data_IF_366673870285
#
_entry.id   IF_366673870285
#
_cell.length_a   1.000
_cell.length_b   1.000
_cell.length_c   1.000
_cell.angle_alpha   90.00
_cell.angle_beta   90.00
_cell.angle_gamma   90.00
#
_symmetry.space_group_name_H-M   'P 1'
#
loop_
_entity.id
_entity.type
_entity.pdbx_description
1 polymer ?
#
# COMPACT_ATOMS: atom_id res chain seq x y z
N UNK A 1 7.17 7.91 -18.65
CA UNK A 1 6.18 7.06 -17.98
C UNK A 1 5.47 6.94 -16.17
N UNK A 2 4.20 7.39 -16.62
CA UNK A 2 3.81 7.30 -15.03
C UNK A 2 4.09 6.02 -13.98
N UNK A 3 4.66 5.79 -12.48
CA UNK A 3 4.70 4.79 -11.78
C UNK A 3 3.41 4.20 -11.41
N UNK A 4 3.48 3.13 -11.28
CA UNK A 4 2.19 2.35 -10.71
C UNK A 4 2.39 2.46 -9.29
N UNK A 5 1.49 2.39 -8.23
CA UNK A 5 1.30 2.54 -7.33
C UNK A 5 0.13 1.74 -6.51
N UNK A 6 0.91 0.04 -5.84
CA UNK A 6 -0.48 -0.27 -5.09
C UNK A 6 -0.59 0.17 -3.67
N UNK A 7 -2.29 0.60 -3.47
CA UNK A 7 -2.33 0.97 -2.45
C UNK A 7 -3.19 -0.21 -1.80
N UNK A 8 -3.10 -0.85 -0.29
CA UNK A 8 -3.68 -1.85 0.13
C UNK A 8 -4.04 -1.05 1.51
N UNK A 9 -5.39 -1.40 1.89
CA UNK A 9 -6.07 -0.36 3.70
C UNK A 9 -7.69 -1.21 3.01
N UNK A 10 -7.68 -1.90 4.14
CA UNK A 10 -9.41 -2.72 4.62
C UNK A 10 -10.33 -1.32 4.89
N UNK A 11 -9.52 -0.16 5.22
CA UNK A 11 -10.77 0.86 5.35
C UNK A 11 -10.71 1.53 3.79
N UNK A 12 -12.29 1.24 3.48
CA UNK A 12 -12.26 2.07 2.03
C UNK A 12 -12.25 3.54 2.12
N UNK A 13 -12.62 4.26 3.38
CA UNK A 13 -12.04 5.73 2.79
C UNK A 13 -10.97 5.97 3.53
N UNK A 14 -9.99 5.69 3.75
CA UNK A 14 -8.55 6.10 4.01
C UNK A 14 -8.11 5.12 2.83
N UNK A 15 -8.26 4.25 2.12
CA UNK A 15 -7.88 3.52 0.48
C UNK A 15 -8.02 4.59 -0.78
N UNK A 16 -9.36 5.48 -0.11
CA UNK A 16 -9.82 6.48 -1.44
C UNK A 16 -9.36 7.47 -1.30
N UNK A 17 -8.49 8.04 0.12
CA UNK A 17 -8.55 8.98 0.46
C UNK A 17 -6.75 9.00 -0.19
N UNK A 18 -6.15 8.10 -0.21
CA UNK A 18 -4.67 7.81 -0.43
C UNK A 18 -4.87 7.48 -2.13
N UNK A 19 -5.94 7.05 -2.29
CA UNK A 19 -5.85 6.44 -3.99
C UNK A 19 -6.17 7.75 -4.67
N UNK A 20 -6.78 9.31 -4.17
CA UNK A 20 -7.22 10.22 -4.82
C UNK A 20 -5.68 11.23 -5.20
N UNK A 21 -5.00 11.54 -3.59
CA UNK A 21 -4.20 11.91 -3.60
C UNK A 21 -2.48 11.43 -4.39
N UNK A 22 -2.79 9.98 -4.67
CA UNK A 22 -1.74 9.56 -5.54
C UNK A 22 -2.05 9.87 -7.09
N UNK A 23 -3.33 9.75 -7.37
CA UNK A 23 -4.04 10.01 -8.69
C UNK A 23 -3.44 11.74 -8.96
N UNK A 24 -4.16 12.37 -8.47
CA UNK A 24 -3.57 14.27 -8.19
C UNK A 24 -2.63 13.99 -8.52
N UNK A 25 -1.00 13.55 -8.42
CA UNK A 25 0.19 13.77 -8.07
C UNK A 25 0.31 13.27 -8.98
N UNK A 26 -0.19 12.97 -10.09
CA UNK A 26 0.19 12.23 -11.39
C UNK A 26 0.15 10.67 -11.77
N UNK A 27 0.39 10.08 -10.67
CA UNK A 27 0.62 8.57 -10.84
C UNK A 27 -0.46 7.45 -10.83
N UNK A 28 -0.04 6.36 -11.83
CA UNK A 28 -1.17 5.18 -11.94
C UNK A 28 -1.43 4.64 -10.73
N UNK A 29 -2.57 3.75 -10.17
CA UNK A 29 -2.86 3.36 -8.88
C UNK A 29 -3.58 2.20 -9.55
N UNK A 30 -3.71 0.98 -8.46
CA UNK A 30 -4.28 -0.10 -8.38
C UNK A 30 -4.43 -0.44 -6.47
N UNK A 31 -5.64 -0.50 -6.42
CA UNK A 31 -6.08 -0.66 -4.82
C UNK A 31 -6.56 -2.32 -4.43
N UNK A 32 -6.53 -2.91 -3.49
CA UNK A 32 -6.85 -4.05 -2.94
C UNK A 32 -7.37 -3.70 -1.63
N UNK A 33 -8.30 -4.46 -0.89
CA UNK A 33 -8.83 -4.36 -0.11
C UNK A 33 -8.36 -5.10 1.29
N UNK A 34 -7.87 -6.39 1.07
CA UNK A 34 -7.56 -7.21 1.73
C UNK A 34 -6.32 -8.22 1.32
N UNK A 35 -5.53 -8.80 2.28
CA UNK A 35 -4.50 -9.78 2.21
C UNK A 35 -4.34 -10.33 0.86
N UNK A 36 -5.80 -10.90 0.71
CA UNK A 36 -6.07 -12.10 -0.66
C UNK A 36 -5.58 -10.68 -2.37
N UNK A 37 -6.10 -10.00 -2.16
CA UNK A 37 -6.49 -9.13 -3.12
C UNK A 37 -4.91 -8.60 -3.36
N UNK A 38 -4.20 -8.02 -2.38
CA UNK A 38 -3.19 -7.43 -2.48
C UNK A 38 -1.98 -8.65 -3.41
N UNK A 39 -2.26 -10.00 -2.89
CA UNK A 39 -1.48 -11.29 -3.27
C UNK A 39 -1.40 -11.34 -4.75
N UNK A 40 -2.86 -11.06 -5.32
CA UNK A 40 -3.28 -11.40 -6.46
C UNK A 40 -2.59 -10.22 -7.16
N UNK A 41 -2.85 -8.87 -6.97
CA UNK A 41 -2.07 -8.16 -7.78
C UNK A 41 -1.05 -8.09 -7.67
N UNK A 42 0.03 -8.32 -6.94
CA UNK A 42 1.61 -8.48 -6.62
C UNK A 42 2.10 -9.52 -7.80
N UNK A 43 1.37 -10.59 -7.51
CA UNK A 43 1.55 -11.46 -8.49
C UNK A 43 1.13 -11.63 -9.96
N UNK A 44 0.33 -10.68 -10.10
CA UNK A 44 -0.29 -10.09 -11.02
C UNK A 44 0.95 -9.70 -12.10
N UNK A 45 0.99 -8.27 -11.09
CA UNK A 45 2.40 -6.98 -11.80
C UNK A 45 2.79 -6.51 -10.61
N UNK A 46 4.27 -6.84 -10.41
CA UNK A 46 4.90 -6.25 -9.47
C UNK A 46 4.36 -4.30 -9.33
N UNK A 47 4.14 -3.43 -8.80
CA UNK A 47 3.85 -2.12 -8.59
C UNK A 47 5.48 -1.67 -8.07
N UNK A 48 5.66 -0.80 -8.91
CA UNK A 48 6.60 0.35 -8.85
C UNK A 48 6.94 1.21 -7.30
N UNK A 49 5.72 1.19 -6.44
CA UNK A 49 6.02 1.69 -5.40
C UNK A 49 4.62 0.87 -4.28
N UNK A 50 4.91 0.53 -3.13
CA UNK A 50 3.42 -0.10 -2.57
C UNK A 50 3.75 0.78 -1.10
N UNK A 51 2.27 0.93 -0.74
CA UNK A 51 1.72 1.39 0.36
C UNK A 51 0.76 0.46 1.09
N UNK A 52 0.76 0.13 1.97
CA UNK A 52 0.65 -1.20 3.13
C UNK A 52 0.13 -0.70 4.78
N UNK A 53 -1.28 -1.07 4.74
CA UNK A 53 -1.80 -1.20 5.82
C UNK A 53 -1.24 -2.43 6.70
N UNK A 54 -0.31 -2.37 7.84
CA UNK A 54 0.17 -3.22 8.66
C UNK A 54 -1.19 -4.25 8.78
N UNK A 55 -2.04 -4.07 9.37
CA UNK A 55 -3.11 -5.34 9.84
C UNK A 55 -3.97 -4.93 8.36
N UNK A 56 -4.44 -6.11 8.25
CA UNK A 56 -5.70 -6.45 7.17
C UNK A 56 -6.40 -7.33 7.57
N UNK A 57 -7.02 -8.16 6.98
CA UNK A 57 -8.22 -9.18 7.62
C UNK A 57 -7.56 -10.00 7.89
N UNK A 58 -6.13 -10.94 8.06
CA UNK A 58 -5.48 -11.69 8.28
C UNK A 58 -5.18 -12.22 9.56
N UNK A 59 -4.14 -10.84 10.14
CA UNK A 59 -3.67 -10.89 11.03
C UNK A 59 -3.09 -9.25 11.20
N UNK A 60 -2.45 -9.18 12.31
CA UNK A 60 -1.66 -8.19 12.74
C UNK A 60 -0.59 -7.64 11.59
N UNK A 61 0.05 -8.89 11.06
CA UNK A 61 1.40 -8.07 10.50
C UNK A 61 1.18 -8.54 9.04
N UNK A 62 -0.33 -8.67 8.54
CA UNK A 62 -0.27 -8.66 6.92
C UNK A 62 0.40 -7.79 5.99
N UNK A 63 0.48 -6.75 6.46
CA UNK A 63 1.59 -5.69 5.26
C UNK A 63 2.63 -6.02 6.03
N UNK A 64 3.33 -6.85 6.78
CA UNK A 64 4.77 -6.99 6.76
C UNK A 64 4.77 -8.19 5.95
N UNK A 65 3.98 -8.75 6.06
CA UNK A 65 4.39 -10.35 4.99
C UNK A 65 3.94 -10.03 3.58
N UNK A 66 3.11 -9.31 3.34
CA UNK A 66 3.01 -8.52 1.90
C UNK A 66 4.31 -7.56 1.92
N UNK A 67 5.31 -7.37 2.57
CA UNK A 67 6.27 -6.44 2.26
C UNK A 67 7.58 -7.74 1.80
N UNK A 68 7.36 -8.54 2.55
CA UNK A 68 7.84 -9.81 2.84
C UNK A 68 8.27 -10.48 1.10
N UNK A 69 7.18 -10.53 0.61
CA UNK A 69 6.86 -11.05 -0.78
C UNK A 69 7.04 -10.19 -1.80
N UNK A 70 6.84 -8.82 -1.69
CA UNK A 70 6.98 -7.80 -2.68
C UNK A 70 8.48 -8.47 -2.70
N UNK A 71 9.69 -7.68 -1.81
CA UNK A 71 11.06 -7.82 -1.40
C UNK A 71 11.73 -9.12 -1.96
N UNK A 72 10.76 -10.31 -2.15
CA UNK A 72 11.44 -11.88 -2.61
C UNK A 72 11.39 -11.85 -4.34
N UNK A 73 10.37 -10.57 -4.69
CA UNK A 73 10.17 -10.63 -6.01
C UNK A 73 11.12 -9.25 -6.55
N UNK A 74 11.41 -8.19 -5.84
CA UNK A 74 12.69 -7.30 -6.43
C UNK A 74 12.80 -6.95 -4.70
N UNK A 75 13.88 -6.36 -4.48
CA UNK A 75 14.43 -5.98 -3.39
C UNK A 75 14.20 -4.37 -3.26
N UNK A 76 14.26 -4.05 -4.46
CA UNK A 76 13.93 -2.44 -4.86
C UNK A 76 12.65 -1.93 -4.82
N UNK A 77 12.15 -2.40 -4.66
CA UNK A 77 10.37 -1.74 -5.05
C UNK A 77 10.19 -1.36 -3.66
N UNK A 78 10.34 0.23 -3.47
CA UNK A 78 9.59 0.94 -2.06
C UNK A 78 8.36 0.65 -1.30
N UNK A 79 8.41 0.55 -0.16
CA UNK A 79 7.54 -0.01 -0.10
C UNK A 79 6.74 0.77 1.70
N UNK A 80 5.68 1.17 1.59
CA UNK A 80 5.68 2.29 2.54
C UNK A 80 5.04 1.32 3.52
N UNK A 81 4.75 1.54 5.10
CA UNK A 81 3.86 0.82 5.77
C UNK A 81 3.12 1.89 6.78
N UNK A 82 1.88 1.53 6.89
CA UNK A 82 0.93 2.74 7.38
C UNK A 82 -0.04 1.75 8.83
N UNK A 83 0.06 1.78 10.05
CA UNK A 83 -0.32 1.44 10.67
C UNK A 83 -1.53 1.75 11.73
N UNK A 84 -2.60 1.86 11.06
CA UNK A 84 -3.82 2.52 11.30
C UNK A 84 -4.16 3.92 11.40
N UNK A 85 -5.40 4.60 11.45
CA UNK A 85 -5.81 5.94 10.83
C UNK A 85 -5.22 6.83 11.21
N UNK A 86 -4.61 6.99 13.07
CA UNK A 86 -4.21 7.92 13.91
C UNK A 86 -2.96 7.76 13.23
N UNK A 87 -2.04 6.64 12.73
CA UNK A 87 -0.45 6.89 12.52
C UNK A 87 -0.54 7.45 11.32
N UNK A 88 -1.56 7.43 10.38
CA UNK A 88 -1.39 8.62 8.93
C UNK A 88 -1.25 10.10 9.56
N UNK A 89 -2.45 10.27 10.43
CA UNK A 89 -2.02 11.99 10.72
C UNK A 89 -1.07 12.31 11.05
N UNK A 90 -0.20 11.17 11.95
CA UNK A 90 1.06 11.66 12.83
C UNK A 90 2.31 11.56 11.75
N UNK A 91 2.32 10.38 10.98
CA UNK A 91 3.22 10.24 10.24
C UNK A 91 3.05 11.53 8.64
N UNK A 92 2.20 12.29 8.57
CA UNK A 92 1.99 13.55 7.99
C UNK A 92 2.24 14.55 8.25
N UNK A 93 2.11 14.71 9.95
CA UNK A 93 2.69 15.66 10.77
C UNK A 93 4.36 15.25 10.80
N UNK A 94 4.94 14.44 10.80
CA UNK A 94 6.36 14.40 10.66
C UNK A 94 6.81 14.76 9.88
N UNK A 95 6.65 14.88 8.81
CA UNK A 95 6.93 15.10 7.22
C UNK A 95 6.80 16.49 7.29
N UNK A 96 6.49 17.44 8.15
CA UNK A 96 6.96 18.94 7.94
C UNK A 96 7.36 19.27 9.29
#
# INVERSE_FOLDING_TARGET
MSAEILIVDDNADIRNIINELIIDAGYKTRIAANYNQALAEIDKKLPDVAILDVKLDKGDNDGIELLSHIKTKNKDVPVIIISGHANIEMAIKSLH
#
